data_IF_788211665783
#
_entry.id   IF_788211665783
#
_cell.length_a   1.000
_cell.length_b   1.000
_cell.length_c   1.000
_cell.angle_alpha   90.00
_cell.angle_beta   90.00
_cell.angle_gamma   90.00
#
_symmetry.space_group_name_H-M   'P 1'
#
loop_
_entity.id
_entity.type
_entity.pdbx_description
1 polymer ?
#
# COMPACT_ATOMS: atom_id res chain seq x y z
N UNK A 1 9.72 21.33 4.25
CA UNK A 1 8.93 20.44 4.24
C UNK A 1 8.41 19.18 5.67
N UNK A 2 7.99 19.01 6.06
CA UNK A 2 8.24 18.09 7.05
C UNK A 2 8.29 16.62 6.81
N UNK A 3 8.94 16.00 7.63
CA UNK A 3 10.09 14.50 7.15
C UNK A 3 8.72 13.91 6.99
N UNK A 4 8.66 12.70 6.26
CA UNK A 4 7.73 11.64 6.34
C UNK A 4 7.74 11.03 7.81
N UNK A 5 6.15 10.09 8.34
CA UNK A 5 6.26 9.77 9.22
C UNK A 5 6.34 8.36 8.95
N UNK A 6 7.03 7.44 10.14
CA UNK A 6 6.78 6.26 10.03
C UNK A 6 5.54 5.37 10.47
N UNK A 7 4.94 4.95 9.63
CA UNK A 7 3.88 3.50 10.35
C UNK A 7 4.27 2.57 10.08
N UNK A 8 3.15 1.98 11.41
CA UNK A 8 3.79 0.49 11.48
C UNK A 8 1.68 -0.43 11.73
N UNK A 9 2.26 -1.16 11.19
CA UNK A 9 0.63 -2.24 11.88
C UNK A 9 0.62 -2.30 12.70
N UNK A 10 -0.52 -1.97 13.30
CA UNK A 10 -0.94 -2.01 14.86
C UNK A 10 -1.35 -3.81 15.34
N UNK A 11 0.09 -3.80 16.56
CA UNK A 11 -0.28 -5.25 16.66
C UNK A 11 0.10 -5.21 18.49
N UNK A 12 -0.68 -6.31 19.57
CA UNK A 12 -0.49 -5.91 21.10
C UNK A 12 1.22 -5.64 21.24
N UNK A 13 2.03 -6.68 20.22
CA UNK A 13 3.29 -6.45 20.79
C UNK A 13 3.78 -5.69 20.43
N UNK A 14 3.59 -4.82 19.42
CA UNK A 14 3.95 -3.39 18.67
C UNK A 14 3.40 -2.37 19.42
N UNK A 15 2.91 -2.29 20.31
CA UNK A 15 2.29 -1.20 21.59
C UNK A 15 2.56 -1.84 22.60
N UNK A 16 3.17 -2.59 23.11
CA UNK A 16 3.72 -2.99 24.26
C UNK A 16 5.07 -2.30 24.41
N UNK A 17 6.11 -2.78 23.05
CA UNK A 17 7.30 -2.13 22.60
C UNK A 17 7.10 -0.79 22.37
N UNK A 18 6.38 -0.12 21.96
CA UNK A 18 6.15 1.18 22.46
C UNK A 18 6.41 2.28 23.35
N UNK A 19 4.66 1.62 24.42
CA UNK A 19 4.75 1.71 25.67
C UNK A 19 5.99 1.98 26.71
N UNK A 20 6.85 0.76 26.59
CA UNK A 20 8.13 -0.01 27.11
C UNK A 20 9.04 1.19 26.32
N UNK A 21 8.86 2.17 25.68
CA UNK A 21 10.17 2.90 25.02
C UNK A 21 11.17 2.13 23.93
N UNK A 22 11.17 0.63 24.12
CA UNK A 22 12.17 0.18 23.22
C UNK A 22 12.04 1.06 21.76
N UNK A 23 10.50 1.27 20.81
CA UNK A 23 10.92 1.57 19.38
C UNK A 23 10.19 2.33 19.43
N UNK A 24 10.26 3.56 18.69
CA UNK A 24 9.34 4.85 18.43
C UNK A 24 9.05 4.34 16.63
N UNK A 25 7.47 4.97 16.56
CA UNK A 25 6.95 5.34 15.04
C UNK A 25 6.01 6.25 15.52
N UNK A 26 5.79 6.97 14.58
CA UNK A 26 4.99 8.03 14.23
C UNK A 26 3.30 8.10 13.99
N UNK A 27 2.92 6.93 13.54
CA UNK A 27 1.58 6.43 13.95
C UNK A 27 1.59 4.53 13.42
N UNK A 28 0.18 4.21 14.40
CA UNK A 28 -0.22 2.79 13.93
C UNK A 28 -0.87 2.76 12.72
N UNK A 29 -0.58 2.11 11.62
CA UNK A 29 -1.59 1.55 10.48
C UNK A 29 -2.48 0.39 10.94
N UNK A 30 -3.73 0.68 10.83
CA UNK A 30 -5.19 -0.35 11.74
C UNK A 30 -6.01 -0.55 10.07
N UNK A 31 -6.90 -1.83 10.01
CA UNK A 31 -8.01 -1.72 8.82
C UNK A 31 -9.00 -0.92 9.48
N UNK A 32 -10.43 -1.01 9.11
CA UNK A 32 -11.37 0.64 9.27
C UNK A 32 -12.02 -0.61 10.27
N UNK A 33 -11.45 -1.41 11.11
CA UNK A 33 -12.51 -2.08 12.13
C UNK A 33 -12.55 -1.49 13.94
N UNK A 34 -13.40 -1.01 14.23
CA UNK A 34 -13.82 -0.48 15.14
C UNK A 34 -13.21 -0.66 16.47
N UNK A 35 -12.96 -1.95 16.81
CA UNK A 35 -12.43 -2.38 17.87
C UNK A 35 -10.45 -2.34 17.97
N UNK A 36 -10.14 -2.45 16.22
CA UNK A 36 -8.96 -2.55 16.63
C UNK A 36 -8.15 -0.48 16.37
N UNK A 37 -8.87 0.53 15.74
CA UNK A 37 -8.31 1.69 15.86
C UNK A 37 -9.06 2.28 17.38
N UNK A 38 -9.63 1.48 17.88
CA UNK A 38 -9.96 1.62 19.83
C UNK A 38 -8.78 1.81 20.49
N UNK A 39 -8.26 0.54 20.03
CA UNK A 39 -7.02 0.18 20.53
C UNK A 39 -5.87 0.72 20.41
N UNK A 40 -5.99 0.82 18.52
CA UNK A 40 -4.25 1.94 18.15
C UNK A 40 -4.63 3.18 18.92
N UNK A 41 -5.77 4.07 19.09
CA UNK A 41 -5.69 5.10 19.83
C UNK A 41 -5.37 4.82 20.80
N UNK A 42 -6.08 4.43 21.50
CA UNK A 42 -5.09 3.75 23.62
C UNK A 42 -3.75 3.91 22.97
N UNK A 43 -3.27 3.84 22.26
CA UNK A 43 -1.67 3.37 22.05
C UNK A 43 -1.06 4.69 21.59
N UNK A 44 -1.74 5.25 20.92
CA UNK A 44 -0.75 6.06 20.26
C UNK A 44 -1.64 6.70 18.90
N UNK A 45 -0.81 8.36 17.84
CA UNK A 45 -1.73 8.24 17.01
C UNK A 45 -2.11 7.24 15.77
N UNK A 46 -3.35 7.33 15.01
CA UNK A 46 -3.12 5.88 14.29
C UNK A 46 -3.92 6.49 12.76
N UNK A 47 -3.82 5.88 11.69
CA UNK A 47 -4.20 5.90 10.07
C UNK A 47 -5.11 4.63 9.74
N UNK A 48 -6.35 5.14 9.48
CA UNK A 48 -6.94 3.83 8.73
C UNK A 48 -6.73 3.69 7.43
N UNK A 49 -6.34 2.29 7.00
CA UNK A 49 -6.15 1.79 5.62
C UNK A 49 -7.25 0.69 5.32
N UNK A 50 -7.67 1.38 3.69
CA UNK A 50 -8.96 1.19 3.90
C UNK A 50 -9.30 0.11 3.20
N UNK A 51 -9.91 -0.76 3.08
CA UNK A 51 -10.23 -2.07 2.11
C UNK A 51 -11.03 -1.96 0.45
N UNK A 52 -10.18 -0.91 -0.01
CA UNK A 52 -11.40 -0.20 -1.32
C UNK A 52 -10.96 -1.32 -2.15
N UNK A 53 -11.77 -1.86 -2.77
CA UNK A 53 -11.63 -2.41 -4.17
C UNK A 53 -11.64 -2.19 -5.48
N UNK A 54 -11.03 -1.04 -5.96
CA UNK A 54 -11.49 -0.53 -7.19
C UNK A 54 -11.20 -1.50 -8.82
N UNK A 55 -12.25 -0.83 -9.28
CA UNK A 55 -12.30 -2.44 -10.78
C UNK A 55 -12.54 -4.32 -9.98
N UNK A 56 -12.94 -4.31 -8.39
CA UNK A 56 -14.22 -5.04 -8.40
C UNK A 56 -15.63 -4.71 -8.70
N UNK A 57 -16.10 -5.65 -8.50
CA UNK A 57 -17.88 -5.83 -8.68
C UNK A 57 -18.43 -4.47 -7.63
N UNK A 58 -17.87 -4.56 -6.34
CA UNK A 58 -18.19 -3.54 -5.39
C UNK A 58 -16.68 -2.86 -5.02
N UNK A 59 -16.98 -1.81 -4.55
CA UNK A 59 -15.85 -1.01 -4.06
C UNK A 59 -15.53 -1.21 -2.58
N UNK A 60 -16.58 -2.67 -2.15
CA UNK A 60 -15.87 -3.48 -0.02
C UNK A 60 -15.72 -2.04 0.76
N UNK A 61 -16.25 -1.03 0.77
CA UNK A 61 -16.84 0.24 1.90
C UNK A 61 -17.67 0.95 1.89
N UNK A 62 -18.45 1.14 2.69
CA UNK A 62 -19.09 2.30 3.11
C UNK A 62 -18.47 3.55 3.31
N UNK A 63 -18.44 4.69 2.10
CA UNK A 63 -18.01 5.74 1.95
C UNK A 63 -18.06 7.09 3.25
N UNK A 64 -19.68 6.84 3.50
CA UNK A 64 -19.92 7.77 4.59
C UNK A 64 -19.36 7.60 5.76
N UNK A 65 -18.96 6.15 6.18
CA UNK A 65 -18.32 5.45 7.07
C UNK A 65 -16.83 5.88 6.94
N UNK A 66 -16.57 5.59 5.72
CA UNK A 66 -14.79 5.73 5.77
C UNK A 66 -14.45 7.37 5.78
N UNK A 67 -15.97 8.13 5.85
CA UNK A 67 -15.67 9.53 5.47
C UNK A 67 -15.42 10.65 7.00
N UNK A 68 -16.16 9.69 7.81
CA UNK A 68 -16.39 9.69 9.56
C UNK A 68 -14.89 9.29 9.75
N UNK A 69 -14.48 7.78 9.68
CA UNK A 69 -13.09 7.55 10.64
C UNK A 69 -12.21 8.10 10.10
N UNK A 70 -11.99 8.86 8.98
CA UNK A 70 -10.73 9.44 8.67
C UNK A 70 -10.80 10.99 9.00
N UNK A 71 -12.13 11.73 9.66
CA UNK A 71 -12.58 12.55 10.22
C UNK A 71 -11.65 12.32 12.40
N UNK A 72 -12.26 11.24 12.50
CA UNK A 72 -12.20 10.64 13.26
C UNK A 72 -10.94 10.26 13.94
N UNK A 73 -9.99 9.57 13.17
CA UNK A 73 -8.29 9.38 13.41
C UNK A 73 -7.22 10.08 13.07
N UNK A 74 -7.69 11.49 11.59
CA UNK A 74 -6.86 12.18 11.34
C UNK A 74 -6.34 11.58 10.30
N UNK A 75 -7.45 10.73 9.66
CA UNK A 75 -6.68 9.84 8.24
C UNK A 75 -6.55 10.78 7.04
N UNK A 76 -5.25 11.25 6.44
CA UNK A 76 -5.43 12.27 5.28
C UNK A 76 -5.71 11.93 4.06
N UNK A 77 -5.38 10.50 3.85
CA UNK A 77 -6.25 9.89 2.65
C UNK A 77 -6.46 8.62 2.70
N UNK A 78 -7.93 8.64 1.65
CA UNK A 78 -8.88 7.73 1.03
C UNK A 78 -7.89 6.81 -0.07
N UNK A 79 -7.04 5.64 0.76
CA UNK A 79 -6.64 4.54 -0.02
C UNK A 79 -7.46 3.47 -0.67
N UNK A 80 -7.29 3.42 -2.44
CA UNK A 80 -7.70 2.28 -2.59
C UNK A 80 -6.84 1.30 -3.81
N UNK A 81 -7.08 -0.49 -3.79
CA UNK A 81 -6.77 -1.20 -4.31
C UNK A 81 -7.09 -1.32 -5.62
N UNK A 82 -5.77 -1.24 -6.72
CA UNK A 82 -5.96 -1.68 -7.72
C UNK A 82 -6.75 -2.76 -8.37
N UNK A 83 -7.59 -3.58 -8.35
CA UNK A 83 -8.10 -4.75 -8.17
C UNK A 83 -9.17 -5.19 -9.02
N UNK A 84 -9.03 -4.93 -10.68
CA UNK A 84 -9.74 -5.33 -11.81
C UNK A 84 -10.00 -6.80 -11.82
N UNK A 85 -11.09 -7.32 -11.60
CA UNK A 85 -11.82 -8.56 -11.10
C UNK A 85 -11.76 -9.27 -12.45
N UNK A 86 -11.68 -10.50 -12.78
CA UNK A 86 -12.45 -11.69 -14.19
C UNK A 86 -14.02 -11.27 -13.79
N UNK A 87 -14.75 -10.92 -12.76
CA UNK A 87 -16.36 -10.79 -12.39
C UNK A 87 -16.58 -9.52 -12.59
N UNK A 88 -15.69 -8.55 -12.52
CA UNK A 88 -15.95 -7.67 -13.59
C UNK A 88 -15.91 -7.20 -14.66
N UNK A 89 -15.23 -8.16 -15.57
CA UNK A 89 -14.46 -7.82 -17.20
C UNK A 89 -14.35 -9.25 -17.37
N UNK A 90 -15.52 -10.40 -17.67
CA UNK A 90 -15.87 -11.54 -17.83
C UNK A 90 -15.22 -11.61 -19.31
N UNK A 91 -15.56 -10.70 -20.20
CA UNK A 91 -14.89 -10.93 -21.60
C UNK A 91 -13.34 -10.17 -21.97
N UNK A 92 -12.79 -9.79 -20.40
CA UNK A 92 -10.91 -9.93 -20.71
C UNK A 92 -10.39 -10.93 -20.52
N UNK A 93 -9.54 -11.52 -20.92
CA UNK A 93 -8.59 -12.68 -20.42
C UNK A 93 -7.57 -12.04 -19.31
N UNK A 94 -7.58 -12.88 -18.27
CA UNK A 94 -6.82 -12.64 -17.07
C UNK A 94 -5.14 -11.86 -17.76
N UNK A 95 -4.65 -12.83 -18.09
CA UNK A 95 -3.03 -11.61 -18.77
C UNK A 95 -3.39 -10.92 -19.73
N UNK A 96 -4.62 -10.79 -20.67
CA UNK A 96 -4.71 -9.59 -21.99
C UNK A 96 -4.04 -7.95 -21.03
N UNK A 97 -2.99 -7.76 -21.79
CA UNK A 97 -2.41 -6.34 -21.82
C UNK A 97 -2.61 -5.91 -22.93
N UNK A 98 -3.56 -6.05 -23.80
CA UNK A 98 -3.39 -5.29 -25.25
C UNK A 98 -4.42 -4.05 -25.14
N UNK A 99 -4.16 -3.08 -26.55
CA UNK A 99 -4.52 -1.74 -25.62
C UNK A 99 -6.56 -1.59 -25.33
N UNK A 100 -6.98 -2.17 -26.07
CA UNK A 100 -8.36 -2.82 -25.66
C UNK A 100 -8.86 -2.91 -24.50
N UNK A 101 -7.85 -4.01 -23.71
CA UNK A 101 -7.87 -4.52 -22.42
C UNK A 101 -7.35 -3.08 -21.05
N UNK A 102 -6.73 -2.71 -21.62
CA UNK A 102 -6.41 -1.59 -20.75
C UNK A 102 -7.08 -0.72 -20.77
N UNK A 103 -7.31 -0.28 -21.68
CA UNK A 103 -8.53 1.04 -22.07
C UNK A 103 -9.45 0.87 -21.60
N UNK A 104 -10.36 -0.03 -21.45
CA UNK A 104 -11.55 -0.77 -20.56
C UNK A 104 -11.31 -0.38 -18.96
N UNK A 105 -10.15 -1.30 -18.70
CA UNK A 105 -9.93 -1.66 -17.30
C UNK A 105 -9.55 -0.16 -16.72
N UNK A 106 -8.49 0.55 -17.30
CA UNK A 106 -8.61 2.15 -16.68
C UNK A 106 -9.89 2.95 -16.82
N UNK A 107 -10.52 2.86 -17.83
CA UNK A 107 -12.00 3.78 -17.59
C UNK A 107 -12.70 3.40 -16.26
N UNK A 108 -12.88 2.12 -16.48
CA UNK A 108 -13.67 1.89 -15.14
C UNK A 108 -12.79 1.99 -13.28
N UNK A 109 -11.64 1.71 -13.85
CA UNK A 109 -10.64 2.47 -12.26
C UNK A 109 -10.93 4.01 -11.95
N UNK A 110 -11.24 5.00 -13.41
CA UNK A 110 -11.04 5.79 -13.19
C UNK A 110 -12.86 6.46 -12.95
N UNK A 111 -13.50 5.82 -13.12
CA UNK A 111 -15.09 5.81 -12.49
C UNK A 111 -15.02 5.75 -11.37
N UNK A 112 -14.47 4.44 -10.74
CA UNK A 112 -14.50 4.12 -9.17
C UNK A 112 -13.51 4.88 -8.45
N UNK A 113 -12.15 5.68 -8.65
CA UNK A 113 -11.66 7.01 -8.36
C UNK A 113 -12.56 7.91 -8.10
N UNK A 114 -12.96 8.41 -9.02
CA UNK A 114 -14.04 9.51 -8.85
C UNK A 114 -15.46 9.48 -7.93
N UNK A 115 -15.66 8.11 -7.94
CA UNK A 115 -16.41 8.53 -6.96
C UNK A 115 -16.05 8.40 -5.31
N UNK A 116 -15.14 7.85 -5.23
CA UNK A 116 -14.37 8.39 -4.05
C UNK A 116 -14.01 9.48 -4.13
N UNK A 117 -13.17 10.36 -4.80
CA UNK A 117 -13.06 11.63 -5.22
C UNK A 117 -14.26 12.47 -5.09
N UNK A 118 -15.19 12.06 -5.37
CA UNK A 118 -16.68 13.13 -5.07
C UNK A 118 -17.25 13.00 -3.41
N UNK A 119 -16.85 12.01 -2.63
CA UNK A 119 -16.61 12.08 -1.52
C UNK A 119 -15.69 13.08 -0.36
N UNK A 120 -14.14 12.73 -0.89
CA UNK A 120 -12.93 12.84 -0.34
C UNK A 120 -12.33 14.05 -0.87
N UNK A 121 -12.62 14.13 -1.82
CA UNK A 121 -11.91 15.07 -2.38
C UNK A 121 -10.56 14.35 -3.93
N UNK A 122 -10.47 14.77 -4.54
CA UNK A 122 -9.22 14.22 -5.80
C UNK A 122 -8.06 13.68 -5.05
N UNK A 123 -8.13 15.33 -4.49
CA UNK A 123 -6.16 14.88 -3.56
C UNK A 123 -6.09 14.16 -2.64
N UNK A 124 -7.50 13.69 -2.07
CA UNK A 124 -7.14 12.97 -0.55
C UNK A 124 -7.60 11.67 -0.85
N UNK A 125 -7.35 11.06 -2.33
CA UNK A 125 -7.43 9.98 -2.80
C UNK A 125 -6.01 9.21 -3.62
N UNK A 126 -5.78 8.27 -2.52
CA UNK A 126 -4.34 7.48 -3.60
C UNK A 126 -5.06 6.21 -3.70
N UNK A 127 -4.26 5.99 -5.23
CA UNK A 127 -4.38 4.23 -5.29
C UNK A 127 -3.15 3.06 -5.33
N UNK A 128 -3.24 2.23 -4.79
CA UNK A 128 -2.06 1.56 -4.76
C UNK A 128 -1.95 0.56 -5.31
N UNK A 129 -1.00 0.58 -6.34
CA UNK A 129 -0.31 -1.28 -7.04
C UNK A 129 -0.57 -1.98 -5.86
N UNK A 130 -1.58 -3.58 -6.42
CA UNK A 130 -1.61 -4.76 -6.29
C UNK A 130 -0.45 -5.86 -6.58
N UNK A 131 -0.14 -6.49 -5.73
CA UNK A 131 0.79 -7.45 -6.17
C UNK A 131 -0.04 -8.41 -7.36
N UNK A 132 0.51 -8.73 -8.38
CA UNK A 132 0.08 -9.71 -9.65
C UNK A 132 0.67 -11.17 -9.16
N UNK A 133 -0.20 -12.20 -8.87
CA UNK A 133 0.02 -13.32 -9.13
C UNK A 133 0.05 -14.40 -9.44
N UNK A 134 0.00 -14.07 -11.30
CA UNK A 134 -0.79 -15.09 -12.27
C UNK A 134 -2.11 -15.48 -12.45
N UNK A 135 -2.40 -15.92 -13.52
CA UNK A 135 -3.86 -15.69 -14.18
C UNK A 135 -4.78 -16.77 -13.31
N UNK A 136 -4.30 -17.56 -12.67
CA UNK A 136 -5.45 -18.31 -11.66
C UNK A 136 -5.73 -17.23 -10.73
N UNK A 137 -5.30 -16.36 -9.69
CA UNK A 137 -5.83 -15.32 -9.36
C UNK A 137 -6.88 -14.77 -9.14
N UNK A 138 -7.75 -14.22 -10.61
CA UNK A 138 -8.61 -13.48 -11.37
C UNK A 138 -8.69 -12.20 -11.25
N UNK A 139 -6.88 -11.83 -10.56
CA UNK A 139 -6.52 -9.68 -10.66
C UNK A 139 -6.38 -9.66 -12.18
N UNK A 140 -6.88 -9.26 -13.63
CA UNK A 140 -6.89 -8.76 -14.45
C UNK A 140 -5.30 -8.41 -14.45
N UNK A 141 -4.32 -8.88 -15.25
CA UNK A 141 -2.92 -8.15 -15.76
C UNK A 141 -2.48 -6.81 -16.01
N UNK A 142 -3.81 -6.21 -16.77
CA UNK A 142 -3.81 -5.07 -17.50
C UNK A 142 -3.81 -3.67 -15.97
N UNK A 143 -4.69 -4.52 -14.89
CA UNK A 143 -4.33 -3.54 -13.50
C UNK A 143 -2.92 -3.64 -12.83
N UNK A 144 -2.18 -4.46 -13.06
CA UNK A 144 -1.11 -4.14 -12.93
C UNK A 144 0.29 -3.44 -13.57
N UNK A 145 -0.63 -3.06 -15.16
CA UNK A 145 0.27 -2.21 -16.03
C UNK A 145 0.53 -0.91 -15.72
N UNK A 146 1.26 -0.80 -15.60
CA UNK A 146 2.29 0.99 -15.80
C UNK A 146 1.03 1.78 -15.99
N UNK A 147 1.06 1.46 -17.61
CA UNK A 147 0.21 2.74 -18.59
C UNK A 147 -1.61 2.77 -18.28
N UNK A 148 -2.12 1.71 -17.28
CA UNK A 148 -3.20 1.73 -16.34
C UNK A 148 -2.96 2.84 -15.81
N UNK A 149 -2.08 2.39 -14.64
CA UNK A 149 -1.92 3.08 -12.81
C UNK A 149 -1.59 4.83 -13.62
N UNK A 150 -0.95 4.83 -14.46
CA UNK A 150 -0.53 6.18 -14.80
C UNK A 150 -1.95 6.97 -15.96
N UNK A 151 -2.43 6.31 -16.30
CA UNK A 151 -3.88 7.00 -17.18
C UNK A 151 -4.46 7.00 -15.79
N UNK A 152 -5.14 6.15 -14.61
CA UNK A 152 -5.99 6.23 -13.51
C UNK A 152 -5.81 7.48 -12.93
N UNK A 153 -4.63 7.67 -12.46
CA UNK A 153 -3.55 9.10 -11.32
C UNK A 153 -3.79 9.96 -12.82
N UNK A 154 -3.31 10.35 -13.58
CA UNK A 154 -3.69 11.57 -14.82
C UNK A 154 -4.85 12.11 -14.74
N UNK A 155 -5.84 11.01 -15.38
CA UNK A 155 -7.48 11.36 -15.50
C UNK A 155 -7.83 11.59 -14.09
N UNK A 156 -7.74 11.39 -13.07
CA UNK A 156 -8.63 11.82 -12.02
C UNK A 156 -7.81 13.32 -11.17
N UNK A 157 -6.23 13.08 -11.01
CA UNK A 157 -5.90 13.49 -9.95
C UNK A 157 -5.03 13.37 -8.93
N UNK A 158 -5.75 11.70 -8.25
CA UNK A 158 -4.99 11.31 -7.13
C UNK A 158 -3.79 11.02 -6.99
N UNK A 159 -3.64 10.79 -6.17
CA UNK A 159 -2.19 10.35 -5.80
C UNK A 159 -1.89 8.84 -5.53
N UNK A 160 -0.31 8.31 -5.52
CA UNK A 160 -0.04 7.22 -5.79
C UNK A 160 0.15 6.34 -4.41
N UNK A 161 -0.11 5.85 -3.91
CA UNK A 161 0.64 4.54 -2.64
C UNK A 161 1.37 3.41 -3.02
N UNK A 162 2.65 3.58 -3.44
CA UNK A 162 3.39 2.56 -3.63
C UNK A 162 3.89 1.70 -2.63
N UNK A 163 3.37 0.65 -3.04
CA UNK A 163 3.62 -0.67 -2.56
C UNK A 163 5.08 -1.25 -3.12
N UNK A 164 6.17 -1.38 -2.78
CA UNK A 164 7.24 -1.94 -2.99
C UNK A 164 7.35 -3.51 -2.67
N UNK A 165 6.58 -3.98 -1.84
CA UNK A 165 6.51 -5.75 -1.72
C UNK A 165 5.65 -5.91 -3.12
N UNK A 166 4.48 -5.27 -3.11
CA UNK A 166 3.55 -5.67 -4.36
C UNK A 166 4.26 -5.62 -5.67
N UNK A 167 4.85 -4.29 -5.67
CA UNK A 167 6.16 -4.38 -6.86
C UNK A 167 7.18 -5.75 -6.93
N UNK A 168 7.99 -6.22 -6.12
CA UNK A 168 8.39 -7.31 -5.95
C UNK A 168 7.41 -8.50 -6.45
N UNK A 169 6.78 -8.66 -5.83
CA UNK A 169 5.44 -9.74 -6.01
C UNK A 169 5.47 -10.21 -7.65
N UNK A 170 4.81 -8.84 -7.97
CA UNK A 170 4.67 -8.65 -9.62
C UNK A 170 5.23 -8.96 -10.26
N UNK A 171 6.47 -8.18 -10.19
CA UNK A 171 7.84 -8.52 -11.26
C UNK A 171 8.60 -9.57 -11.32
N UNK A 172 8.36 -10.59 -9.80
CA UNK A 172 9.08 -12.13 -9.77
C UNK A 172 7.99 -12.59 -10.19
N UNK A 173 7.17 -12.76 -10.43
CA UNK A 173 5.75 -13.38 -11.06
C UNK A 173 5.83 -13.11 -12.64
N UNK A 174 5.71 -12.07 -13.25
CA UNK A 174 6.05 -11.30 -15.07
C UNK A 174 7.65 -11.60 -15.20
N UNK A 175 8.41 -11.77 -14.33
CA UNK A 175 10.10 -11.94 -15.20
C UNK A 175 10.71 -10.85 -15.39
N UNK A 176 10.80 -9.41 -14.70
CA UNK A 176 10.51 -8.25 -15.12
C UNK A 176 11.76 -7.43 -13.99
N UNK A 177 12.48 -6.90 -14.48
CA UNK A 177 12.93 -5.71 -13.31
C UNK A 177 11.81 -4.93 -12.12
N UNK A 178 12.90 -5.06 -11.51
CA UNK A 178 11.97 -4.42 -10.26
C UNK A 178 11.55 -2.91 -10.82
N UNK A 179 12.87 -1.90 -10.58
CA UNK A 179 13.64 -0.41 -10.90
C UNK A 179 13.07 -0.21 -12.47
N UNK A 180 12.76 -1.03 -13.58
CA UNK A 180 11.98 -1.05 -15.14
C UNK A 180 10.55 -0.45 -14.53
N UNK A 181 10.26 -1.58 -13.68
CA UNK A 181 8.37 -1.67 -13.54
C UNK A 181 8.14 -0.30 -12.54
N UNK A 182 8.76 -0.11 -11.36
CA UNK A 182 8.70 1.32 -10.32
C UNK A 182 8.49 2.43 -10.97
N UNK A 183 9.58 2.58 -11.74
CA UNK A 183 10.05 3.56 -12.68
C UNK A 183 9.14 4.25 -14.10
N UNK A 184 7.83 3.04 -14.32
CA UNK A 184 7.27 3.49 -15.44
C UNK A 184 5.65 3.39 -14.39
N UNK A 185 5.69 3.48 -13.13
CA UNK A 185 4.62 3.76 -12.41
C UNK A 185 4.53 5.68 -12.19
N UNK A 186 3.42 5.91 -11.97
CA UNK A 186 2.86 7.45 -11.74
C UNK A 186 3.77 8.12 -10.52
N UNK A 187 5.23 7.80 -9.88
CA UNK A 187 6.07 7.97 -9.09
C UNK A 187 6.18 9.54 -8.76
N UNK A 188 5.86 10.32 -9.41
CA UNK A 188 5.65 11.88 -9.09
C UNK A 188 4.33 12.07 -8.46
N UNK A 189 3.38 11.14 -8.39
CA UNK A 189 2.21 11.31 -7.47
C UNK A 189 2.26 10.71 -6.38
N UNK A 190 3.85 10.22 -5.68
CA UNK A 190 3.90 9.36 -5.04
C UNK A 190 3.53 9.86 -3.39
N UNK A 191 2.07 9.54 -2.66
CA UNK A 191 1.94 10.43 -1.57
C UNK A 191 2.48 9.09 -0.04
N UNK A 192 2.14 7.76 -0.08
CA UNK A 192 2.54 6.69 0.95
C UNK A 192 3.49 5.98 0.36
N UNK A 193 4.25 5.44 1.12
CA UNK A 193 4.89 4.49 0.56
C UNK A 193 4.78 3.28 1.43
N UNK A 194 4.61 1.82 1.05
CA UNK A 194 4.78 0.74 1.93
C UNK A 194 5.99 -0.19 1.38
N UNK A 195 6.16 -0.65 3.00
CA UNK A 195 7.53 -1.84 2.63
C UNK A 195 7.25 -2.95 3.86
N UNK A 196 7.46 -4.26 2.82
CA UNK A 196 7.17 -5.65 3.61
C UNK A 196 8.37 -6.54 3.40
N UNK A 197 9.14 -7.33 3.95
CA UNK A 197 9.96 -8.70 3.43
C UNK A 197 8.85 -9.39 2.15
N UNK A 198 9.50 -9.66 1.35
CA UNK A 198 9.25 -11.00 0.53
C UNK A 198 9.62 -11.92 -0.06
N UNK A 199 9.05 -13.64 0.42
CA UNK A 199 9.74 -14.62 0.36
C UNK A 199 8.73 -16.20 0.19
N UNK A 200 9.37 -16.56 -0.18
CA UNK A 200 8.30 -18.19 -0.36
C UNK A 200 8.04 -18.45 1.19
N UNK A 201 6.66 -18.32 1.21
CA UNK A 201 6.65 -19.64 2.78
C UNK A 201 5.20 -20.58 1.79
N UNK A 202 5.60 -21.80 2.40
CA UNK A 202 4.81 -23.05 1.78
C UNK A 202 4.42 -22.89 0.34
N UNK A 203 5.99 -22.79 -0.31
CA UNK A 203 5.85 -22.82 -1.54
C UNK A 203 4.86 -21.35 -2.39
N UNK A 204 5.04 -20.64 -2.06
CA UNK A 204 4.11 -19.72 -2.36
C UNK A 204 4.56 -17.67 -2.23
N UNK A 205 4.95 -17.33 -2.90
CA UNK A 205 5.65 -16.03 -2.79
C UNK A 205 4.50 -14.81 -2.11
N UNK A 206 5.30 -14.63 -0.65
CA UNK A 206 4.22 -13.86 0.35
C UNK A 206 4.76 -12.70 0.79
N UNK A 207 4.28 -11.65 1.22
CA UNK A 207 4.51 -10.38 1.83
C UNK A 207 4.24 -10.02 3.46
N UNK A 208 4.34 -8.80 3.86
CA UNK A 208 4.21 -9.01 5.32
C UNK A 208 5.00 -9.81 5.90
N UNK A 209 6.50 -9.65 5.71
CA UNK A 209 7.01 -10.84 6.07
C UNK A 209 8.45 -9.91 6.70
N UNK A 210 8.95 -10.16 7.91
CA UNK A 210 10.47 -9.40 8.41
C UNK A 210 11.22 -8.90 6.72
N UNK A 211 11.65 -7.71 7.09
CA UNK A 211 12.85 -7.75 6.18
C UNK A 211 13.82 -8.49 5.97
N UNK A 212 14.59 -8.65 4.64
CA UNK A 212 15.66 -9.46 4.46
C UNK A 212 16.43 -7.78 3.87
N UNK A 213 17.91 -8.21 4.03
CA UNK A 213 19.17 -7.67 4.09
C UNK A 213 18.62 -7.16 2.09
N UNK A 214 18.12 -7.72 1.46
CA UNK A 214 17.93 -7.59 0.39
C UNK A 214 16.61 -6.75 0.07
N UNK A 215 15.59 -6.81 0.85
CA UNK A 215 14.23 -5.98 1.18
C UNK A 215 14.80 -4.52 1.75
N UNK A 216 15.97 -4.41 2.79
CA UNK A 216 16.32 -3.46 3.25
C UNK A 216 17.03 -2.38 1.99
N UNK A 217 17.71 -3.62 1.20
CA UNK A 217 18.61 -2.96 -0.15
C UNK A 217 17.53 -1.97 -0.54
N UNK A 218 16.14 -2.69 -1.16
CA UNK A 218 15.34 -2.03 -1.91
C UNK A 218 14.76 -0.26 -1.36
N UNK A 219 14.51 -0.76 0.03
CA UNK A 219 14.31 0.19 0.59
C UNK A 219 15.11 1.66 0.66
N UNK A 220 16.17 1.07 0.88
CA UNK A 220 17.65 2.30 0.59
C UNK A 220 17.12 2.76 -0.91
N UNK A 221 17.22 2.13 -1.95
CA UNK A 221 16.87 2.52 -3.08
C UNK A 221 15.93 3.08 -3.68
N UNK A 222 15.14 2.79 -2.83
CA UNK A 222 13.74 3.59 -3.23
C UNK A 222 14.12 5.23 -2.52
N UNK A 223 14.42 5.51 -1.19
CA UNK A 223 14.50 7.07 -0.48
C UNK A 223 15.44 7.36 -0.81
N UNK A 224 16.86 6.38 -1.63
CA UNK A 224 17.85 7.54 -2.33
C UNK A 224 17.31 7.87 -4.08
N UNK A 225 16.02 7.65 -4.19
CA UNK A 225 15.61 8.22 -5.66
C UNK A 225 14.75 9.60 -5.10
N UNK A 226 14.27 8.95 -4.22
CA UNK A 226 13.26 10.65 -2.69
C UNK A 226 14.59 11.62 -2.65
N UNK A 227 15.52 11.19 -2.38
CA UNK A 227 16.56 12.05 -1.54
C UNK A 227 17.46 12.60 -3.03
N UNK A 228 17.40 12.42 -4.26
CA UNK A 228 17.83 12.34 -5.42
C UNK A 228 16.59 13.36 -6.12
N UNK A 229 15.13 13.89 -5.43
CA UNK A 229 14.25 14.41 -6.00
C UNK A 229 14.08 13.50 -7.41
N UNK A 230 14.28 12.37 -7.98
CA UNK A 230 13.54 12.21 -8.52
C UNK A 230 12.45 11.37 -8.25
N UNK A 231 12.11 11.11 -7.10
CA UNK A 231 10.71 10.98 -6.12
C UNK A 231 10.40 12.00 -5.39
N UNK A 232 8.92 12.49 -5.09
CA UNK A 232 8.26 13.34 -4.59
C UNK A 232 8.73 12.51 -2.93
N UNK A 233 9.01 13.11 -1.69
CA UNK A 233 9.08 13.07 -0.28
C UNK A 233 7.29 12.27 -0.12
N UNK A 234 7.18 11.41 0.65
CA UNK A 234 5.60 11.15 0.69
C UNK A 234 5.48 11.20 1.89
N UNK A 235 4.30 11.54 2.37
CA UNK A 235 3.78 11.70 3.78
C UNK A 235 4.01 10.90 4.92
N UNK A 236 4.13 9.47 4.52
CA UNK A 236 4.00 8.15 5.15
C UNK A 236 4.87 7.47 4.19
N UNK A 237 5.73 6.63 5.21
CA UNK A 237 6.01 5.39 4.70
C UNK A 237 5.67 4.44 6.00
N UNK A 238 4.75 3.82 5.35
CA UNK A 238 4.32 2.11 6.56
C UNK A 238 5.15 1.26 6.29
N UNK A 239 5.52 0.54 7.37
CA UNK A 239 5.88 -0.80 7.93
C UNK A 239 5.28 -2.26 7.71
N UNK A 240 4.74 -2.70 6.58
CA UNK A 240 3.49 -3.93 7.05
C UNK A 240 4.35 -5.23 7.45
N UNK A 241 4.46 -5.31 8.48
CA UNK A 241 5.01 -6.19 9.05
C UNK A 241 3.89 -6.62 10.22
N UNK A 242 3.37 -7.99 10.44
CA UNK A 242 2.73 -8.39 11.12
C UNK A 242 1.30 -8.20 11.34
N UNK A 243 1.04 -8.12 12.81
CA UNK A 243 -0.66 -7.33 12.41
C UNK A 243 -1.54 -8.60 13.31
N UNK A 244 -2.98 -8.01 13.30
CA UNK A 244 -3.66 -8.89 13.99
C UNK A 244 -4.78 -10.26 12.88
N UNK A 245 -5.53 -10.94 14.09
CA UNK A 245 -6.11 -12.07 13.38
C UNK A 245 -5.25 -13.06 12.29
N UNK A 246 -6.06 -13.81 11.50
CA UNK A 246 -5.39 -15.23 11.81
C UNK A 246 -4.74 -15.25 10.40
N UNK A 247 -4.77 -14.32 9.75
CA UNK A 247 -3.56 -13.98 8.66
C UNK A 247 -2.42 -13.61 9.21
N UNK A 248 -2.08 -12.59 10.11
CA UNK A 248 -1.00 -11.71 10.12
C UNK A 248 -1.04 -12.19 11.77
N UNK A 249 -1.55 -12.24 12.66
CA UNK A 249 -0.70 -12.59 14.09
C UNK A 249 0.42 -13.84 14.07
N UNK A 250 -0.02 -14.56 13.10
CA UNK A 250 1.49 -16.23 13.63
C UNK A 250 2.83 -15.36 13.20
N UNK A 251 2.81 -14.32 12.06
CA UNK A 251 4.04 -12.87 11.62
C UNK A 251 4.57 -12.37 12.74
N UNK A 252 4.02 -11.74 13.75
CA UNK A 252 4.14 -10.95 14.61
C UNK A 252 4.67 -11.30 15.20
N UNK A 253 5.86 -11.29 15.38
CA UNK A 253 7.15 -11.19 16.05
C UNK A 253 7.60 -10.14 16.66
N UNK A 254 7.67 -9.86 18.30
CA UNK A 254 8.53 -9.10 18.75
C UNK A 254 9.98 -8.58 18.76
N UNK A 255 10.68 -10.01 18.35
CA UNK A 255 12.33 -9.68 18.32
C UNK A 255 12.77 -8.66 17.08
N UNK A 256 11.64 -8.99 16.34
CA UNK A 256 11.74 -8.77 14.72
C UNK A 256 11.36 -6.91 14.41
N UNK A 257 9.82 -6.33 15.26
CA UNK A 257 9.78 -5.43 15.54
C UNK A 257 10.82 -4.69 16.58
N UNK A 258 11.35 -5.00 17.38
CA UNK A 258 12.31 -4.46 18.14
C UNK A 258 13.32 -4.40 17.32
N UNK A 259 13.96 -5.20 16.43
CA UNK A 259 14.63 -4.61 15.54
C UNK A 259 14.77 -4.01 14.27
N UNK A 260 13.48 -4.01 13.86
CA UNK A 260 13.21 -3.26 12.27
C UNK A 260 12.86 -2.20 12.08
N UNK A 261 11.96 -2.15 13.48
CA UNK A 261 11.60 -0.86 13.66
C UNK A 261 12.41 0.61 14.04
N UNK A 262 13.40 0.45 14.90
CA UNK A 262 14.32 1.44 14.60
C UNK A 262 15.24 1.33 12.88
N UNK A 263 15.25 1.00 12.64
CA UNK A 263 16.05 0.86 11.46
C UNK A 263 15.70 1.46 10.33
N UNK A 264 14.02 1.13 10.19
CA UNK A 264 13.28 2.15 9.22
C UNK A 264 12.86 3.30 9.88
N UNK A 265 12.63 3.55 11.23
CA UNK A 265 12.65 5.35 12.17
C UNK A 265 13.98 5.81 11.55
N UNK A 266 15.40 4.81 11.46
CA UNK A 266 16.54 6.19 11.40
C UNK A 266 16.37 6.56 9.60
N UNK A 267 16.22 5.31 9.02
CA UNK A 267 16.11 5.31 7.00
C UNK A 267 15.01 6.51 6.87
N UNK A 268 13.66 6.49 7.32
CA UNK A 268 12.96 7.61 6.88
C UNK A 268 12.94 8.41 7.75
N UNK A 269 13.74 8.93 8.78
CA UNK A 269 14.63 10.25 9.19
C UNK A 269 15.52 11.01 8.44
N UNK A 270 16.31 9.96 7.94
CA UNK A 270 17.04 10.52 6.93
C UNK A 270 16.60 11.27 5.87
N UNK A 271 15.20 11.58 5.42
CA UNK A 271 14.38 11.82 4.00
C UNK A 271 14.42 13.23 4.63
N UNK A 272 14.30 14.09 5.50
CA UNK A 272 13.89 15.16 6.10
C UNK A 272 14.80 16.02 6.66
#
# INVERSE_FOLDING_TARGET
>A
MSRPRLAVNYSPPLAQLVAAGEVAIDLYKVPDWDDLIAAARASGPCYVHFPVDLGATRLGVDLDRARELMRATGTSSLNGHLVPSRERFPDVAVGDVGAEARRRVAAALVEDVQALAAVVGAEDVIVENVPYRGEDHGLLRAGVDPRVVSEVVRATGCGLLLDLSHALLTTRTLGMDLWEYVDALPTHALRELHVSGVRPVDGKLRDHLPLTADDVAVVRAALARMRAGAWPIPDKVAFEYGGVGPVFEWRTDPDVLAEQVPLLHELVASLG
#
